data_IF_670428167322
#
_entry.id   IF_670428167322
#
_cell.length_a   1.000
_cell.length_b   1.000
_cell.length_c   1.000
_cell.angle_alpha   90.00
_cell.angle_beta   90.00
_cell.angle_gamma   90.00
#
_symmetry.space_group_name_H-M   'P 1'
#
loop_
_entity.id
_entity.type
_entity.pdbx_description
1 polymer ?
#
# COMPACT_ATOMS: atom_id res chain seq x y z
N UNK A 1 -68.05 -1.39 -12.26
CA UNK A 1 -67.04 -0.02 -11.54
C UNK A 1 -65.83 -0.38 -10.72
N UNK A 2 -66.01 -0.91 -9.49
CA UNK A 2 -65.01 -1.24 -8.23
C UNK A 2 -63.55 -1.80 -8.93
N UNK A 3 -63.80 -2.70 -10.39
CA UNK A 3 -62.52 -3.54 -10.75
C UNK A 3 -61.80 -2.65 -11.26
N UNK A 4 -62.16 -1.60 -12.38
CA UNK A 4 -61.14 -0.53 -12.79
C UNK A 4 -60.99 0.53 -12.34
N UNK A 5 -61.30 0.78 -11.24
CA UNK A 5 -60.33 1.93 -10.35
C UNK A 5 -59.47 1.20 -9.65
N UNK A 6 -59.40 -0.10 -9.12
CA UNK A 6 -58.32 -0.41 -8.65
C UNK A 6 -57.07 -0.59 -9.31
N UNK A 7 -57.03 -1.03 -10.93
CA UNK A 7 -56.25 -1.42 -12.01
C UNK A 7 -55.41 0.07 -11.90
N UNK A 8 -56.99 1.41 -11.79
CA UNK A 8 -56.07 2.75 -12.25
C UNK A 8 -55.20 2.78 -11.60
N UNK A 9 -55.13 2.52 -9.93
CA UNK A 9 -54.48 3.02 -9.34
C UNK A 9 -53.10 2.28 -8.62
N UNK A 10 -52.95 0.99 -9.59
CA UNK A 10 -51.96 0.29 -9.38
C UNK A 10 -50.44 0.66 -10.60
N UNK A 11 -51.70 0.95 -11.99
CA UNK A 11 -50.39 1.80 -12.90
C UNK A 11 -50.13 3.63 -12.86
N UNK A 12 -51.19 3.85 -11.67
CA UNK A 12 -50.60 5.04 -11.54
C UNK A 12 -49.71 5.62 -10.82
N UNK A 13 -49.13 4.02 -10.00
CA UNK A 13 -47.88 4.17 -8.59
C UNK A 13 -46.17 3.86 -9.24
N UNK A 14 -46.20 3.50 -10.51
CA UNK A 14 -45.20 3.12 -10.98
C UNK A 14 -44.57 3.84 -11.77
N UNK A 15 -44.71 5.53 -12.06
CA UNK A 15 -44.02 6.32 -12.31
C UNK A 15 -43.53 7.85 -11.21
N UNK A 16 -43.28 7.02 -10.37
CA UNK A 16 -42.32 8.33 -9.21
C UNK A 16 -40.88 7.55 -9.40
N UNK A 17 -40.70 7.32 -10.95
CA UNK A 17 -38.98 7.58 -11.23
C UNK A 17 -38.53 8.59 -10.41
N UNK A 18 -38.21 8.75 -9.42
CA UNK A 18 -37.24 10.01 -8.34
C UNK A 18 -36.33 9.99 -9.61
N UNK A 19 -36.21 11.07 -10.34
CA UNK A 19 -35.08 11.29 -11.56
C UNK A 19 -34.04 11.97 -10.29
N UNK A 20 -33.17 11.22 -9.55
CA UNK A 20 -32.01 11.34 -9.04
C UNK A 20 -31.30 12.38 -9.62
N UNK A 21 -31.28 13.98 -9.82
CA UNK A 21 -30.67 14.59 -10.52
C UNK A 21 -29.43 14.73 -9.92
N UNK A 22 -28.27 14.37 -10.42
CA UNK A 22 -26.97 14.37 -10.15
C UNK A 22 -26.69 15.94 -10.07
N UNK A 23 -26.19 16.49 -9.25
CA UNK A 23 -25.76 17.77 -9.64
C UNK A 23 -24.05 17.72 -9.58
N UNK A 24 -24.17 19.00 -10.14
CA UNK A 24 -22.76 19.05 -10.60
C UNK A 24 -21.99 20.54 -9.53
N UNK A 25 -21.31 20.82 -8.67
CA UNK A 25 -20.80 21.34 -7.82
C UNK A 25 -19.50 22.32 -7.89
N UNK A 26 -19.56 23.66 -8.57
CA UNK A 26 -18.33 23.75 -9.06
C UNK A 26 -17.58 24.72 -8.16
N UNK A 27 -16.32 24.48 -7.56
CA UNK A 27 -15.52 25.28 -6.46
C UNK A 27 -14.56 25.87 -7.09
N UNK A 28 -14.42 27.22 -7.10
CA UNK A 28 -13.71 28.04 -7.49
C UNK A 28 -12.29 28.09 -6.19
N UNK A 29 -10.77 28.35 -6.94
CA UNK A 29 -10.18 28.97 -6.09
C UNK A 29 -10.35 30.14 -5.26
N UNK A 30 -11.32 31.08 -5.95
CA UNK A 30 -10.94 32.72 -5.53
C UNK A 30 -12.60 32.85 -4.74
N UNK A 31 -12.51 33.08 -3.55
CA UNK A 31 -13.82 33.82 -2.58
C UNK A 31 -13.33 32.85 -1.43
N UNK A 32 -14.20 32.32 -0.85
CA UNK A 32 -14.38 31.51 0.00
C UNK A 32 -14.75 30.14 0.10
N UNK A 33 -13.68 29.89 -0.66
CA UNK A 33 -13.39 28.52 -1.20
C UNK A 33 -12.94 27.35 -0.04
N UNK A 34 -12.99 27.44 1.19
CA UNK A 34 -12.99 27.01 2.27
C UNK A 34 -14.29 26.51 2.88
N UNK A 35 -15.35 27.67 2.84
CA UNK A 35 -16.10 27.08 3.20
C UNK A 35 -17.34 26.56 2.20
N UNK A 36 -17.28 27.32 0.95
CA UNK A 36 -17.36 26.80 -0.26
C UNK A 36 -17.55 25.09 -0.25
N UNK A 37 -16.14 24.60 -0.22
CA UNK A 37 -16.18 22.92 -0.32
C UNK A 37 -16.03 22.11 0.76
N UNK A 38 -16.26 22.98 2.14
CA UNK A 38 -16.47 22.33 3.29
C UNK A 38 -18.39 22.07 2.77
N UNK A 39 -19.15 23.16 2.69
CA UNK A 39 -20.49 23.53 2.66
C UNK A 39 -20.48 22.49 0.99
N UNK A 40 -20.06 22.37 0.01
CA UNK A 40 -20.66 21.27 -1.05
C UNK A 40 -19.92 19.61 -0.25
N UNK A 41 -18.91 19.49 0.46
CA UNK A 41 -18.78 18.42 0.81
C UNK A 41 -20.11 17.63 1.94
N UNK A 42 -20.49 18.56 2.60
CA UNK A 42 -21.79 17.61 3.62
C UNK A 42 -23.03 17.70 3.21
N UNK A 43 -23.03 19.01 2.18
CA UNK A 43 -24.09 19.07 1.71
C UNK A 43 -24.78 18.05 0.24
N UNK A 44 -23.50 17.32 -0.29
CA UNK A 44 -23.46 16.75 -1.10
C UNK A 44 -24.57 15.39 -1.30
N UNK A 45 -24.86 14.56 -2.29
CA UNK A 45 -26.16 13.55 -2.37
C UNK A 45 -25.47 12.91 -3.58
N UNK A 46 -26.01 11.16 -3.11
CA UNK A 46 -25.56 10.47 -3.81
C UNK A 46 -25.53 10.57 -5.55
N UNK A 47 -24.89 10.59 -5.95
CA UNK A 47 -24.77 10.89 -7.40
C UNK A 47 -23.64 12.12 -7.66
N UNK A 48 -23.50 13.20 -6.63
CA UNK A 48 -23.02 14.07 -6.96
C UNK A 48 -21.84 14.70 -7.54
N UNK A 49 -21.56 15.59 -8.60
CA UNK A 49 -19.86 15.78 -8.93
C UNK A 49 -19.40 16.92 -8.19
N UNK A 50 -18.56 16.97 -7.30
CA UNK A 50 -17.82 18.50 -6.84
C UNK A 50 -16.48 18.51 -7.83
N UNK A 51 -17.00 19.21 -8.75
CA UNK A 51 -15.59 19.92 -9.65
C UNK A 51 -14.59 21.39 -8.83
N UNK A 52 -13.69 20.89 -8.33
CA UNK A 52 -12.46 21.80 -8.05
C UNK A 52 -12.03 22.07 -9.52
N UNK A 53 -12.10 23.85 -9.43
CA UNK A 53 -11.06 24.14 -10.77
C UNK A 53 -9.55 24.63 -10.06
N UNK A 54 -8.96 24.58 -11.62
CA UNK A 54 -7.47 24.90 -11.37
C UNK A 54 -7.37 25.95 -10.22
N UNK A 55 -6.24 25.81 -9.51
CA UNK A 55 -6.12 26.92 -8.34
C UNK A 55 -5.24 26.37 -7.03
N UNK A 56 -5.04 26.77 -6.25
CA UNK A 56 -4.70 26.63 -4.79
C UNK A 56 -5.03 27.20 -3.52
N UNK A 57 -5.80 26.14 -2.75
CA UNK A 57 -6.73 26.38 -1.59
C UNK A 57 -6.37 26.07 -0.87
N UNK A 58 -6.15 26.54 0.07
CA UNK A 58 -5.47 26.74 1.79
C UNK A 58 -6.37 27.05 2.65
N UNK A 59 -6.05 25.39 3.31
CA UNK A 59 -7.30 25.11 4.49
C UNK A 59 -6.65 25.24 5.62
N UNK A 60 -7.16 25.91 6.66
CA UNK A 60 -6.90 25.55 8.33
C UNK A 60 -7.74 24.24 9.17
N UNK A 61 -8.51 23.54 8.40
CA UNK A 61 -9.53 23.16 9.32
C UNK A 61 -9.16 21.24 7.96
N UNK A 62 -9.25 20.43 8.62
CA UNK A 62 -9.77 19.26 7.31
C UNK A 62 -11.01 19.07 7.12
N UNK A 63 -10.81 18.18 6.23
CA UNK A 63 -12.20 17.90 5.21
C UNK A 63 -12.75 16.84 5.36
N UNK A 64 -13.59 16.40 5.13
CA UNK A 64 -14.18 15.09 5.39
C UNK A 64 -15.46 15.44 4.29
N UNK A 65 -15.92 13.62 3.87
CA UNK A 65 -16.87 13.04 2.91
C UNK A 65 -17.52 12.01 3.43
N UNK A 66 -18.53 12.02 4.36
CA UNK A 66 -19.48 10.68 4.46
C UNK A 66 -20.56 10.29 3.48
N UNK A 67 -20.69 10.26 2.18
CA UNK A 67 -21.42 10.21 1.45
C UNK A 67 -21.34 9.58 0.48
N UNK A 68 -22.32 8.59 0.50
CA UNK A 68 -22.00 7.19 -0.84
C UNK A 68 -22.17 8.00 -2.02
N UNK A 69 -21.40 7.40 -3.01
CA UNK A 69 -21.56 7.45 -4.41
C UNK A 69 -21.19 9.41 -4.99
N UNK A 70 -20.23 10.14 -4.26
CA UNK A 70 -19.85 11.08 -4.59
C UNK A 70 -18.62 11.38 -5.22
N UNK A 71 -18.23 12.34 -6.42
CA UNK A 71 -17.33 12.80 -6.64
C UNK A 71 -16.41 13.66 -6.74
N UNK A 72 -15.31 13.91 -6.28
CA UNK A 72 -14.23 14.95 -6.06
C UNK A 72 -13.27 14.67 -6.97
N UNK A 73 -13.11 15.72 -8.02
CA UNK A 73 -13.07 15.63 -9.20
C UNK A 73 -12.02 17.54 -9.61
N UNK A 74 -10.56 17.20 -9.36
CA UNK A 74 -9.93 18.36 -10.17
C UNK A 74 -9.86 18.86 -11.27
N UNK A 75 -9.25 19.52 -11.72
CA UNK A 75 -8.41 19.78 -13.65
C UNK A 75 -6.77 19.27 -13.56
N UNK A 76 -6.33 18.44 -12.86
CA UNK A 76 -5.06 18.34 -12.71
C UNK A 76 -4.16 18.19 -11.07
N UNK A 77 -3.51 17.10 -11.19
CA UNK A 77 -2.94 16.93 -9.61
C UNK A 77 -1.77 17.99 -9.38
N UNK A 78 -1.44 18.45 -10.48
CA UNK A 78 -0.52 20.11 -10.08
C UNK A 78 -1.17 20.97 -10.41
N UNK A 79 -2.31 20.81 -10.60
CA UNK A 79 -3.30 22.45 -10.91
C UNK A 79 -4.09 22.58 -9.93
N UNK A 80 -5.15 21.45 -9.67
CA UNK A 80 -6.23 21.73 -8.15
C UNK A 80 -5.40 20.87 -6.91
N UNK A 81 -5.29 22.04 -6.42
CA UNK A 81 -4.11 21.67 -4.61
C UNK A 81 -4.78 21.82 -3.74
N UNK A 82 -5.10 21.01 -2.94
CA UNK A 82 -5.46 21.39 -1.20
C UNK A 82 -4.56 21.29 -0.49
N UNK A 83 -4.11 22.42 -0.14
CA UNK A 83 -2.95 22.94 0.58
C UNK A 83 -3.39 22.85 2.01
N UNK A 84 -3.11 22.28 2.68
CA UNK A 84 -2.87 22.29 4.92
C UNK A 84 -2.16 22.69 5.84
N UNK A 85 -0.61 23.64 4.91
CA UNK A 85 0.22 24.26 5.33
C UNK A 85 -0.33 25.20 6.36
N UNK A 86 -1.21 25.74 6.07
CA UNK A 86 -2.04 26.49 7.62
C UNK A 86 -2.65 25.60 8.34
N UNK A 87 -2.92 24.25 8.69
CA UNK A 87 -3.95 23.50 9.19
C UNK A 87 -3.98 23.57 11.24
N UNK A 88 -4.61 23.95 11.19
CA UNK A 88 -5.01 24.37 12.88
C UNK A 88 -5.64 23.10 13.43
N UNK A 89 -6.96 22.48 13.05
CA UNK A 89 -7.38 21.55 13.34
C UNK A 89 -7.50 20.13 12.64
N UNK A 90 -8.20 19.10 12.58
CA UNK A 90 -8.07 17.68 11.92
C UNK A 90 -6.62 17.15 11.97
N UNK A 91 -6.40 15.60 12.14
CA UNK A 91 -5.56 15.05 11.81
C UNK A 91 -4.98 15.04 10.11
N UNK A 92 -6.43 14.64 9.60
CA UNK A 92 -5.94 14.16 7.46
C UNK A 92 -6.72 15.55 7.07
N UNK A 93 -5.89 15.58 5.77
CA UNK A 93 -6.37 16.37 4.65
C UNK A 93 -7.50 16.47 4.23
N UNK A 94 -7.92 14.94 4.02
CA UNK A 94 -9.12 14.75 3.46
C UNK A 94 -9.86 13.39 4.03
N UNK A 95 -10.69 13.24 4.98
CA UNK A 95 -11.28 11.80 5.39
C UNK A 95 -12.35 11.54 4.23
N UNK A 96 -12.16 9.55 4.28
CA UNK A 96 -13.33 9.86 3.80
C UNK A 96 -13.92 8.75 4.25
N UNK A 97 -15.48 8.32 4.61
CA UNK A 97 -15.76 7.39 5.61
C UNK A 97 -17.37 6.66 4.24
N UNK A 98 -17.14 6.30 3.30
CA UNK A 98 -18.17 6.88 2.22
C UNK A 98 -17.56 5.70 1.54
N UNK A 99 -19.12 4.86 0.51
CA UNK A 99 -18.53 4.26 -0.52
C UNK A 99 -19.30 4.42 -1.68
N UNK A 100 -18.52 3.89 -2.90
CA UNK A 100 -18.38 4.28 -4.22
C UNK A 100 -18.05 5.92 -4.59
N UNK A 101 -16.73 5.70 -3.78
CA UNK A 101 -16.30 7.63 -4.22
C UNK A 101 -15.56 7.35 -4.87
N UNK A 102 -15.20 8.52 -6.07
CA UNK A 102 -14.09 8.68 -6.73
C UNK A 102 -13.31 10.39 -6.38
N UNK A 103 -12.35 10.33 -6.47
CA UNK A 103 -11.41 11.16 -5.80
C UNK A 103 -10.19 11.15 -7.41
N UNK A 104 -10.38 12.11 -7.68
CA UNK A 104 -9.55 12.74 -9.68
C UNK A 104 -9.15 13.63 -9.60
N UNK A 105 -7.90 13.57 -9.81
CA UNK A 105 -7.06 14.37 -10.63
C UNK A 105 -6.81 15.85 -9.89
N UNK A 106 -6.25 15.51 -8.23
CA UNK A 106 -6.29 17.11 -7.85
C UNK A 106 -4.80 16.66 -6.84
N UNK A 107 -4.19 17.72 -6.24
CA UNK A 107 -3.56 17.48 -4.64
C UNK A 107 -3.37 17.84 -3.86
N UNK A 108 -2.93 16.99 -2.68
CA UNK A 108 -3.14 17.49 -1.34
C UNK A 108 -1.77 17.89 -1.13
N UNK A 109 -1.41 18.76 -0.25
CA UNK A 109 -0.09 19.32 0.44
C UNK A 109 -0.17 19.58 1.80
N UNK A 110 0.81 19.22 2.39
CA UNK A 110 1.33 19.30 4.12
C UNK A 110 0.18 19.05 5.14
N UNK A 111 -0.35 18.23 4.79
CA UNK A 111 -1.41 17.81 6.25
C UNK A 111 -0.65 17.36 7.56
N UNK A 112 -0.98 18.17 8.26
CA UNK A 112 -0.43 17.53 9.87
C UNK A 112 -0.31 16.10 9.74
N UNK A 113 -1.27 15.66 9.35
CA UNK A 113 -1.23 13.93 9.84
C UNK A 113 -1.46 13.05 8.35
N UNK A 114 -2.75 12.44 7.90
CA UNK A 114 -2.55 11.65 6.75
C UNK A 114 -3.29 12.59 5.82
N UNK A 115 -2.57 12.54 4.71
CA UNK A 115 -2.96 13.22 3.65
C UNK A 115 -4.75 12.93 2.79
N UNK A 116 -4.68 11.75 2.69
CA UNK A 116 -6.18 11.29 2.31
C UNK A 116 -6.28 10.14 3.06
N UNK A 117 -7.08 9.87 3.87
CA UNK A 117 -7.22 8.39 4.75
C UNK A 117 -8.91 7.97 4.06
N UNK A 118 -9.38 7.32 3.74
CA UNK A 118 -10.27 6.13 3.36
C UNK A 118 -10.46 5.22 4.66
N UNK A 119 -11.85 5.00 5.47
CA UNK A 119 -12.33 4.03 6.75
C UNK A 119 -13.19 3.16 6.20
N UNK A 120 -13.15 2.28 6.05
CA UNK A 120 -14.40 1.46 6.12
C UNK A 120 -15.04 1.25 4.65
N UNK A 121 -14.42 1.91 3.50
CA UNK A 121 -15.19 1.75 2.47
C UNK A 121 -15.50 1.09 1.05
N UNK A 122 -16.72 0.11 0.59
CA UNK A 122 -16.22 -0.48 -0.14
C UNK A 122 -16.51 0.33 -1.54
N UNK A 123 -16.01 0.10 -2.54
CA UNK A 123 -15.60 1.17 -3.82
C UNK A 123 -15.04 2.23 -3.38
N UNK A 124 -13.64 2.62 -3.30
CA UNK A 124 -13.06 3.74 -3.56
C UNK A 124 -11.90 3.74 -4.35
N UNK A 125 -12.39 5.21 -5.48
CA UNK A 125 -11.45 4.85 -6.91
C UNK A 125 -10.42 6.74 -6.46
N UNK A 126 -8.74 6.57 -6.18
CA UNK A 126 -8.00 7.40 -6.21
C UNK A 126 -7.53 7.22 -8.08
N UNK A 127 -7.52 8.08 -8.55
CA UNK A 127 -7.04 8.30 -10.06
C UNK A 127 -6.43 9.63 -10.00
N UNK A 128 -4.88 9.87 -10.53
CA UNK A 128 -3.98 10.72 -10.54
C UNK A 128 -4.15 11.71 -9.25
N UNK A 129 -4.17 11.33 -8.29
CA UNK A 129 -3.73 11.98 -6.63
C UNK A 129 -2.55 12.29 -6.74
N UNK A 130 -2.17 13.36 -6.52
CA UNK A 130 -0.78 13.56 -5.68
C UNK A 130 -0.99 13.58 -4.30
N UNK A 131 -0.24 13.56 -3.54
CA UNK A 131 -0.01 13.49 -2.24
C UNK A 131 1.39 14.04 -1.71
N UNK A 132 1.63 15.39 -0.89
CA UNK A 132 2.93 15.49 -0.99
C UNK A 132 3.24 15.88 0.84
N UNK A 133 4.33 16.17 1.29
CA UNK A 133 5.25 17.09 1.96
C UNK A 133 6.21 17.79 1.56
N UNK A 134 5.62 19.04 1.34
CA UNK A 134 6.57 19.84 0.47
C UNK A 134 8.23 20.45 1.10
N UNK A 135 7.90 19.53 2.35
CA UNK A 135 9.72 20.42 3.05
C UNK A 135 10.48 18.91 2.68
N UNK A 136 10.02 17.85 2.03
CA UNK A 136 10.61 16.48 1.81
C UNK A 136 10.51 15.48 3.18
N UNK A 137 11.54 14.91 3.13
CA UNK A 137 11.38 13.83 3.74
C UNK A 137 11.65 14.19 5.11
N UNK A 138 11.09 14.23 6.09
CA UNK A 138 10.91 14.71 7.55
C UNK A 138 9.80 13.75 8.76
N UNK A 139 10.98 13.29 9.74
CA UNK A 139 9.40 12.80 10.93
C UNK A 139 8.77 13.55 11.46
N UNK A 140 8.05 14.81 11.14
CA UNK A 140 7.20 15.86 11.97
C UNK A 140 6.05 15.58 10.20
N UNK A 141 6.23 15.08 9.30
CA UNK A 141 5.55 14.76 8.16
C UNK A 141 4.32 14.08 8.48
N UNK A 142 3.29 13.75 7.76
CA UNK A 142 1.51 12.92 8.47
C UNK A 142 2.68 11.50 7.96
N UNK A 143 1.76 10.95 8.98
CA UNK A 143 2.35 9.16 8.45
C UNK A 143 2.17 8.96 7.21
N UNK A 144 0.83 9.01 6.58
CA UNK A 144 0.18 8.54 5.46
C UNK A 144 -0.07 9.37 4.21
N UNK A 145 0.15 9.17 2.79
CA UNK A 145 -0.11 9.88 1.78
C UNK A 145 -1.55 9.37 1.39
N UNK A 146 -1.52 8.25 1.03
CA UNK A 146 -2.84 7.81 0.49
C UNK A 146 -3.27 6.23 1.02
N UNK A 147 -3.83 6.12 2.26
CA UNK A 147 -4.57 5.50 3.38
C UNK A 147 -5.89 4.95 3.22
N UNK A 148 -6.51 4.33 2.21
CA UNK A 148 -7.19 2.98 2.43
C UNK A 148 -6.98 2.05 3.57
N UNK A 149 -8.21 1.29 4.37
CA UNK A 149 -8.19 0.90 5.34
C UNK A 149 -9.23 0.53 5.78
N UNK A 150 -9.46 -1.00 6.00
CA UNK A 150 -10.80 -1.41 6.13
C UNK A 150 -11.44 -1.27 5.41
N UNK A 151 -11.33 -1.43 4.06
CA UNK A 151 -12.01 -1.03 2.76
C UNK A 151 -11.63 -2.17 1.93
N UNK A 152 -13.39 -2.59 0.52
CA UNK A 152 -12.92 -3.12 0.21
C UNK A 152 -12.95 -2.44 -1.68
N UNK A 153 -12.64 -3.47 -2.35
CA UNK A 153 -12.59 -2.82 -4.01
C UNK A 153 -12.29 -1.30 -4.07
N UNK A 154 -10.76 -2.01 -3.84
CA UNK A 154 -9.41 0.01 -3.46
C UNK A 154 -8.83 -0.51 -5.16
N UNK A 155 -9.13 0.69 -5.89
CA UNK A 155 -8.25 1.44 -7.00
C UNK A 155 -7.40 2.46 -6.68
N UNK A 156 -6.31 2.29 -6.73
CA UNK A 156 -4.97 3.37 -7.08
C UNK A 156 -4.66 3.82 -8.06
N UNK A 157 -4.92 4.27 -8.91
CA UNK A 157 -4.18 4.32 -10.23
C UNK A 157 -3.52 5.70 -10.87
N UNK A 158 -2.40 5.58 -11.22
CA UNK A 158 -1.94 7.07 -11.69
C UNK A 158 -1.41 7.98 -10.64
N UNK A 159 -1.29 7.36 -9.65
CA UNK A 159 -0.93 8.45 -8.19
C UNK A 159 -0.09 8.58 -7.69
N UNK A 160 0.60 9.91 -7.54
CA UNK A 160 1.91 9.76 -6.64
C UNK A 160 1.67 10.41 -5.51
N UNK A 161 2.83 9.52 -4.49
CA UNK A 161 3.09 10.03 -2.89
C UNK A 161 4.33 10.20 -2.98
N UNK A 162 4.72 11.49 -1.94
CA UNK A 162 5.69 11.88 -1.46
C UNK A 162 5.75 12.09 0.17
N UNK A 163 7.28 12.26 0.51
CA UNK A 163 7.64 12.35 1.76
C UNK A 163 7.10 12.21 2.95
N UNK A 164 5.90 11.22 3.11
CA UNK A 164 5.37 10.40 4.13
C UNK A 164 6.07 10.11 5.09
N UNK A 165 5.89 9.74 6.37
CA UNK A 165 7.04 9.32 7.49
C UNK A 165 6.96 8.27 7.57
N UNK A 166 5.39 7.38 7.05
CA UNK A 166 5.54 5.95 7.32
C UNK A 166 5.35 5.62 5.62
N UNK A 167 4.11 5.37 5.34
CA UNK A 167 3.63 4.94 3.82
C UNK A 167 3.47 6.14 2.98
N UNK A 168 3.71 6.28 1.70
CA UNK A 168 2.98 6.95 0.20
C UNK A 168 1.93 6.32 0.55
N UNK A 169 2.21 4.99 -0.20
CA UNK A 169 1.23 4.51 -0.65
C UNK A 169 0.80 3.04 0.13
N UNK A 170 -0.30 3.53 1.30
CA UNK A 170 -1.06 2.32 2.32
C UNK A 170 -2.08 1.81 1.80
N UNK A 171 -2.58 0.65 2.14
CA UNK A 171 -3.36 -0.47 2.15
C UNK A 171 -3.54 -1.37 3.22
N UNK A 172 -3.90 -0.91 3.81
CA UNK A 172 -4.13 -2.09 5.21
C UNK A 172 -5.73 -2.27 5.50
N UNK A 173 -5.67 -3.66 6.23
CA UNK A 173 -7.27 -4.54 6.62
C UNK A 173 -7.97 -4.42 5.50
N UNK A 174 -7.46 -4.29 4.19
CA UNK A 174 -8.30 -4.57 2.90
C UNK A 174 -8.69 -5.63 1.66
N UNK A 175 -9.51 -5.40 0.94
CA UNK A 175 -9.58 -6.59 0.35
C UNK A 175 -10.00 -6.52 -1.37
N UNK A 176 -9.22 -6.86 -2.11
CA UNK A 176 -9.72 -6.56 -3.51
C UNK A 176 -9.23 -5.24 -3.53
N UNK A 177 -7.24 -5.33 -4.04
CA UNK A 177 -6.99 -3.91 -3.96
C UNK A 177 -6.34 -4.06 -5.36
N UNK A 178 -6.20 -3.09 -6.00
CA UNK A 178 -5.59 -2.89 -7.31
C UNK A 178 -4.42 -1.56 -6.99
N UNK A 179 -3.27 -1.74 -6.58
CA UNK A 179 -2.20 -0.32 -7.03
C UNK A 179 -1.77 -0.36 -8.26
N UNK A 180 -2.06 0.44 -9.44
CA UNK A 180 -1.01 0.73 -10.02
C UNK A 180 -0.49 1.57 -11.05
N UNK A 181 0.45 1.92 -12.29
CA UNK A 181 0.69 2.77 -13.21
C UNK A 181 1.27 4.22 -11.82
N UNK A 182 1.54 3.92 -10.51
CA UNK A 182 1.89 4.96 -9.61
C UNK A 182 2.67 5.36 -8.75
N UNK A 183 3.08 6.48 -8.87
CA UNK A 183 4.61 6.71 -7.95
C UNK A 183 5.02 6.84 -6.80
N UNK A 184 5.42 6.04 -5.85
CA UNK A 184 6.06 6.62 -4.30
C UNK A 184 7.48 6.69 -4.18
N UNK A 185 7.77 8.01 -4.17
CA UNK A 185 9.19 8.30 -3.71
C UNK A 185 9.10 9.55 -2.44
N UNK A 186 11.00 8.98 -1.87
CA UNK A 186 11.23 9.77 -0.74
C UNK A 186 10.49 9.44 0.16
N UNK A 187 9.60 8.63 0.85
CA UNK A 187 8.66 8.26 1.55
C UNK A 187 9.47 6.75 2.47
N UNK A 188 9.39 6.73 4.02
CA UNK A 188 9.30 5.33 4.24
C UNK A 188 9.44 4.14 4.05
N UNK A 189 7.97 3.81 3.52
CA UNK A 189 7.65 2.68 3.15
C UNK A 189 7.61 3.46 1.49
N UNK A 190 7.08 2.87 0.14
CA UNK A 190 6.83 3.56 -0.66
C UNK A 190 5.44 3.18 -1.30
N UNK A 191 5.56 1.80 -1.35
CA UNK A 191 4.11 1.29 -1.40
C UNK A 191 3.66 0.16 -0.20
N UNK A 192 2.66 0.10 0.98
CA UNK A 192 2.66 -0.90 1.66
C UNK A 192 1.24 -1.40 1.68
N UNK A 193 1.57 -2.66 1.57
CA UNK A 193 0.15 -3.74 1.73
C UNK A 193 0.05 -4.39 2.96
N UNK A 194 -0.36 -3.96 4.00
CA UNK A 194 -1.16 -4.86 5.32
C UNK A 194 -2.02 -5.68 6.03
N UNK A 195 -1.82 -6.65 6.27
CA UNK A 195 -2.71 -7.25 6.24
C UNK A 195 -4.17 -7.39 5.56
N UNK A 196 -3.60 -7.55 4.63
CA UNK A 196 -5.00 -7.73 3.29
C UNK A 196 -5.13 -8.48 2.20
N UNK A 197 -6.16 -8.96 1.76
CA UNK A 197 -6.39 -9.97 0.78
C UNK A 197 -6.68 -9.78 -0.21
N UNK A 198 -5.96 -10.23 -1.40
CA UNK A 198 -6.25 -10.35 -3.02
C UNK A 198 -6.09 -8.90 -3.41
N UNK A 199 -4.25 -8.38 -3.41
CA UNK A 199 -3.99 -7.67 -3.76
C UNK A 199 -3.03 -7.43 -5.21
N UNK A 200 -3.18 -6.76 -6.26
CA UNK A 200 -2.71 -6.61 -7.70
C UNK A 200 -1.32 -5.33 -7.66
N UNK A 201 -0.52 -5.41 -7.05
CA UNK A 201 0.63 -3.75 -7.29
C UNK A 201 1.39 -4.24 -8.45
N UNK A 202 1.39 -3.43 -9.17
CA UNK A 202 1.85 -3.49 -10.41
C UNK A 202 1.78 -1.89 -11.69
N UNK A 203 3.07 -2.11 -12.69
CA UNK A 203 3.31 -0.91 -12.80
C UNK A 203 3.52 -0.15 -12.53
N UNK A 204 4.13 -0.18 -11.58
CA UNK A 204 4.40 0.92 -10.07
C UNK A 204 5.65 1.59 -10.10
N UNK A 205 6.02 2.96 -9.62
CA UNK A 205 7.63 2.84 -9.50
C UNK A 205 7.76 3.04 -7.88
N UNK A 206 8.49 2.29 -7.64
CA UNK A 206 9.26 2.49 -5.74
C UNK A 206 9.92 3.29 -5.91
N UNK A 207 10.80 4.12 -5.50
CA UNK A 207 12.03 4.64 -5.75
C UNK A 207 12.79 5.63 -4.82
N UNK A 208 13.93 5.50 -4.08
CA UNK A 208 13.96 7.11 -3.40
C UNK A 208 13.10 6.90 -2.20
N UNK A 209 13.09 5.62 -2.05
CA UNK A 209 12.40 5.53 -0.39
C UNK A 209 13.50 5.08 0.52
N UNK A 210 13.07 4.63 1.75
CA UNK A 210 13.73 3.86 2.89
C UNK A 210 13.83 2.20 2.50
N UNK A 211 12.18 1.87 2.46
CA UNK A 211 11.70 0.40 1.77
C UNK A 211 11.32 0.87 0.37
N UNK A 212 11.03 0.18 -0.67
CA UNK A 212 10.56 0.00 -1.92
C UNK A 212 9.11 -0.18 -1.73
N UNK A 213 8.82 -1.16 -2.13
CA UNK A 213 7.16 -1.95 -1.72
C UNK A 213 7.32 -3.44 -0.59
N UNK A 214 6.53 -2.96 0.30
CA UNK A 214 6.04 -3.79 1.55
C UNK A 214 5.00 -4.44 1.65
N UNK A 215 5.20 -5.80 1.61
CA UNK A 215 4.22 -6.57 2.49
C UNK A 215 3.57 -7.60 3.06
N UNK A 216 3.26 -6.95 4.52
CA UNK A 216 3.40 -6.93 5.69
C UNK A 216 1.94 -7.84 6.18
N UNK A 217 2.06 -8.47 7.31
CA UNK A 217 1.65 -9.31 8.05
C UNK A 217 1.74 -8.91 9.64
N UNK A 218 1.25 -8.40 10.26
CA UNK A 218 1.29 -8.07 11.77
C UNK A 218 0.13 -8.44 12.87
N UNK A 219 -0.08 -8.68 14.20
CA UNK A 219 -0.11 -8.96 14.95
C UNK A 219 -1.44 -7.86 15.74
N UNK A 220 -2.12 -8.60 16.55
CA UNK A 220 -2.96 -7.61 17.09
C UNK A 220 -4.17 -5.97 16.38
N UNK A 221 -3.83 -6.74 15.27
CA UNK A 221 -5.03 -6.14 13.83
C UNK A 221 -6.38 -6.59 13.74
N UNK A 222 -7.53 -5.79 13.12
CA UNK A 222 -9.20 -6.42 13.43
C UNK A 222 -8.65 -7.37 12.17
N UNK A 223 -8.00 -7.15 11.25
CA UNK A 223 -7.70 -8.30 9.89
C UNK A 223 -5.99 -8.80 10.07
N UNK A 224 -6.07 -10.10 9.84
CA UNK A 224 -4.14 -10.87 10.12
C UNK A 224 -4.79 -11.71 8.98
N UNK A 225 -3.69 -12.45 8.47
CA UNK A 225 -3.60 -13.59 8.03
C UNK A 225 -3.53 -12.93 6.39
N UNK A 226 -2.42 -12.17 6.28
CA UNK A 226 -3.08 -11.48 4.50
C UNK A 226 -2.11 -12.47 3.66
N UNK A 227 -2.69 -12.38 2.38
CA UNK A 227 -2.75 -13.41 1.56
C UNK A 227 -2.86 -12.70 0.22
N UNK A 228 -2.62 -13.89 -0.79
CA UNK A 228 -2.94 -13.92 -2.21
C UNK A 228 -2.43 -12.07 -2.72
N UNK A 229 -1.26 -11.57 -2.42
CA UNK A 229 -0.61 -10.62 -3.16
C UNK A 229 0.13 -10.42 -4.17
N UNK A 230 -0.39 -10.50 -5.44
CA UNK A 230 0.87 -10.04 -6.32
C UNK A 230 1.27 -8.50 -7.11
N UNK A 231 2.56 -9.32 -6.78
CA UNK A 231 3.51 -7.61 -6.96
C UNK A 231 4.62 -8.05 -8.17
N UNK A 232 3.79 -7.28 -9.05
CA UNK A 232 4.68 -7.24 -10.62
C UNK A 232 4.41 -6.50 -11.93
N UNK A 233 5.88 -6.17 -12.45
CA UNK A 233 5.93 -5.42 -13.33
C UNK A 233 6.19 -3.85 -12.50
N UNK A 234 6.53 -4.24 -11.59
CA UNK A 234 7.10 -2.84 -10.81
C UNK A 234 8.93 -2.73 -11.17
N UNK A 235 8.92 -1.33 -10.77
CA UNK A 235 10.23 -0.91 -10.69
C UNK A 235 10.45 -0.34 -9.49
N UNK A 236 11.40 -1.43 -8.59
CA UNK A 236 11.56 -1.02 -7.22
C UNK A 236 13.69 -0.53 -6.85
N UNK A 237 13.15 0.39 -7.37
CA UNK A 237 14.70 1.02 -7.45
C UNK A 237 15.40 2.34 -7.10
N UNK A 238 16.73 2.36 -6.57
CA UNK A 238 17.45 3.14 -5.80
C UNK A 238 16.66 3.69 -4.89
N UNK A 239 16.18 2.67 -3.61
CA UNK A 239 15.77 3.51 -2.61
C UNK A 239 17.23 3.36 -1.61
N UNK A 240 16.96 4.39 -1.30
CA UNK A 240 18.61 5.29 -0.39
C UNK A 240 18.49 5.98 0.23
N UNK A 241 16.73 6.27 0.67
CA UNK A 241 16.43 7.69 1.64
C UNK A 241 16.62 7.05 3.19
N UNK A 242 17.26 7.96 3.92
CA UNK A 242 17.67 7.17 5.58
C UNK A 242 15.93 7.59 6.40
N UNK A 243 15.46 6.41 6.70
CA UNK A 243 14.51 6.01 7.64
C UNK A 243 14.34 7.08 8.57
N UNK A 244 13.15 7.72 8.69
CA UNK A 244 12.72 9.10 9.22
C UNK A 244 11.41 8.93 9.78
N UNK A 245 10.99 7.46 9.90
CA UNK A 245 9.47 7.11 10.78
C UNK A 245 9.40 7.39 12.02
N UNK A 246 8.75 8.29 12.60
CA UNK A 246 8.78 8.44 14.33
C UNK A 246 9.20 7.17 14.89
N UNK A 247 9.92 7.54 16.05
CA UNK A 247 10.20 6.25 16.99
C UNK A 247 8.83 5.78 17.52
N UNK A 248 9.67 4.73 17.47
CA UNK A 248 8.17 3.71 17.96
C UNK A 248 6.97 2.31 16.54
N UNK A 249 7.08 3.49 15.50
CA UNK A 249 6.52 2.72 14.34
C UNK A 249 7.21 1.81 13.79
N UNK A 250 6.61 0.06 13.21
CA UNK A 250 7.04 -0.82 13.33
C UNK A 250 8.01 -0.48 11.75
N UNK A 251 7.21 0.96 10.98
CA UNK A 251 8.40 0.57 9.78
C UNK A 251 9.57 1.23 9.93
N UNK A 252 9.91 1.95 10.72
CA UNK A 252 11.18 2.49 11.72
C UNK A 252 12.09 1.52 11.84
N UNK A 253 11.74 0.05 11.44
CA UNK A 253 12.58 -0.81 11.81
C UNK A 253 13.37 -1.35 10.34
N UNK A 254 12.40 -1.01 9.06
CA UNK A 254 13.28 -1.11 7.66
C UNK A 254 14.41 -0.53 7.53
N UNK A 255 15.57 -1.30 7.24
CA UNK A 255 16.46 -0.64 6.44
C UNK A 255 16.30 0.45 5.56
N UNK A 256 17.28 1.12 5.55
CA UNK A 256 17.24 2.01 4.18
C UNK A 256 17.60 1.66 3.25
N UNK A 257 17.35 1.39 1.95
CA UNK A 257 17.57 0.22 0.95
C UNK A 257 17.16 -0.87 0.51
N UNK A 258 15.63 -0.93 1.42
CA UNK A 258 15.38 -2.05 1.26
C UNK A 258 14.71 -2.07 -0.58
N UNK A 259 14.54 -3.19 -1.33
CA UNK A 259 13.63 -2.80 -2.34
C UNK A 259 12.46 -3.64 -2.23
N UNK A 260 12.03 -4.47 -2.16
CA UNK A 260 11.11 -5.44 -1.82
C UNK A 260 10.90 -6.16 -0.44
N UNK A 261 10.35 -6.20 0.44
CA UNK A 261 10.26 -6.83 1.54
C UNK A 261 8.47 -7.70 1.99
N UNK A 262 8.49 -8.45 1.91
CA UNK A 262 7.42 -9.46 2.40
C UNK A 262 7.57 -10.21 4.32
N UNK A 263 6.73 -9.48 4.90
CA UNK A 263 6.60 -10.29 6.32
C UNK A 263 6.14 -10.70 6.55
N UNK A 264 5.92 -11.70 7.08
CA UNK A 264 5.18 -12.67 8.18
C UNK A 264 3.96 -12.91 6.83
N UNK A 265 3.78 -12.88 5.51
CA UNK A 265 2.44 -12.52 4.76
C UNK A 265 2.37 -14.49 3.78
N UNK A 266 1.28 -14.22 3.91
CA UNK A 266 1.19 -15.64 2.73
C UNK A 266 0.92 -15.61 0.97
N UNK A 267 1.08 -16.82 0.25
CA UNK A 267 0.19 -16.76 -0.94
C UNK A 267 0.63 -15.20 -1.72
N UNK A 268 2.02 -15.00 -1.78
CA UNK A 268 2.40 -13.77 -2.72
C UNK A 268 3.21 -14.25 -3.56
N UNK A 269 3.10 -13.51 -4.68
CA UNK A 269 3.28 -13.73 -5.99
C UNK A 269 4.63 -12.79 -6.42
N UNK A 270 5.71 -12.93 -6.35
CA UNK A 270 6.85 -11.44 -6.80
C UNK A 270 7.44 -12.10 -8.45
N UNK A 271 6.88 -11.08 -9.49
CA UNK A 271 7.45 -11.39 -11.10
C UNK A 271 7.28 -10.30 -11.66
N UNK A 272 7.87 -10.44 -12.59
CA UNK A 272 8.53 -9.71 -13.64
C UNK A 272 9.04 -8.05 -13.16
N UNK A 273 9.38 -7.93 -12.08
CA UNK A 273 10.09 -6.78 -11.19
C UNK A 273 11.09 -5.99 -11.97
N UNK A 274 11.41 -4.71 -12.12
CA UNK A 274 13.20 -4.77 -11.63
C UNK A 274 13.50 -4.18 -10.70
N UNK A 275 14.53 -5.10 -9.63
CA UNK A 275 15.06 -4.46 -8.58
C UNK A 275 16.41 -4.11 -8.40
N UNK A 276 16.44 -3.18 -8.36
CA UNK A 276 18.11 -2.80 -8.66
C UNK A 276 18.15 -1.24 -7.62
N UNK A 277 19.24 -1.51 -7.46
CA UNK A 277 20.06 0.12 -6.67
C UNK A 277 20.03 0.14 -5.60
N UNK A 278 19.43 -0.71 -4.62
CA UNK A 278 18.79 -0.84 -2.90
C UNK A 278 20.16 -1.22 -2.06
N UNK A 279 20.37 0.01 -1.31
CA UNK A 279 21.26 0.04 -0.77
C UNK A 279 21.59 -1.00 0.39
N UNK A 280 20.84 -2.10 0.84
CA UNK A 280 21.03 -2.86 1.58
C UNK A 280 20.51 -4.17 1.21
N UNK A 281 19.41 -4.56 0.42
CA UNK A 281 19.34 -5.89 -0.20
C UNK A 281 17.50 -5.50 -1.15
N UNK A 282 17.76 -6.36 -1.96
CA UNK A 282 16.79 -6.27 -3.21
C UNK A 282 15.05 -6.65 -2.96
N UNK A 283 15.70 -8.15 -2.25
CA UNK A 283 14.25 -8.49 -1.46
C UNK A 283 14.56 -9.11 -0.67
N UNK A 284 13.55 -9.27 0.40
CA UNK A 284 13.60 -9.90 1.92
C UNK A 284 12.33 -10.27 2.18
N UNK A 285 12.66 -11.78 2.73
CA UNK A 285 11.15 -12.68 3.04
C UNK A 285 11.59 -13.01 4.62
N UNK A 286 11.04 -12.86 5.21
CA UNK A 286 11.19 -12.60 6.84
C UNK A 286 9.81 -12.66 7.71
N UNK A 287 9.66 -13.30 8.72
CA UNK A 287 8.91 -13.39 9.65
C UNK A 287 9.16 -12.49 10.79
N UNK A 288 7.96 -12.32 11.59
CA UNK A 288 8.11 -10.98 12.34
C UNK A 288 8.41 -12.12 13.68
N UNK A 289 9.39 -10.67 13.83
CA UNK A 289 10.47 -11.64 15.37
C UNK A 289 10.05 -11.40 16.33
N UNK A 290 9.28 -10.19 16.64
CA UNK A 290 8.84 -9.86 17.68
C UNK A 290 7.70 -11.03 18.82
N UNK A 291 7.78 -11.07 19.99
CA UNK A 291 6.91 -11.46 20.90
C UNK A 291 5.17 -10.85 20.59
N UNK A 292 4.51 -11.46 20.60
CA UNK A 292 3.11 -11.06 20.66
C UNK A 292 2.16 -12.01 20.87
N UNK A 293 1.04 -11.67 21.99
CA UNK A 293 0.00 -12.54 23.00
C UNK A 293 -0.96 -12.85 21.79
N UNK A 294 -1.31 -12.58 20.78
CA UNK A 294 -1.96 -12.96 19.57
C UNK A 294 -1.79 -14.56 19.14
N UNK A 295 -2.85 -15.29 19.88
CA UNK A 295 -2.71 -16.46 19.45
C UNK A 295 -3.32 -17.05 18.23
N UNK A 296 -4.02 -16.02 17.42
CA UNK A 296 -4.42 -15.91 16.01
C UNK A 296 -3.03 -15.66 14.48
N UNK A 297 -2.07 -15.10 15.09
CA UNK A 297 -1.23 -14.48 14.38
C UNK A 297 -0.28 -15.35 13.83
N UNK A 298 0.02 -15.61 11.86
CA UNK A 298 1.05 -16.33 12.05
C UNK A 298 1.68 -15.79 11.59
N UNK A 299 3.26 -15.74 12.26
CA UNK A 299 4.57 -14.88 12.29
C UNK A 299 5.44 -15.28 11.18
N UNK A 300 5.24 -16.58 10.27
CA UNK A 300 6.01 -17.47 9.34
C UNK A 300 5.42 -16.93 7.66
N UNK A 301 6.06 -16.59 6.89
CA UNK A 301 5.71 -16.47 5.57
C UNK A 301 5.82 -17.59 4.69
N UNK A 302 4.98 -18.27 3.63
CA UNK A 302 4.72 -19.56 3.57
C UNK A 302 4.13 -18.99 1.89
N UNK A 303 4.01 -19.91 1.21
CA UNK A 303 3.59 -20.30 -0.35
C UNK A 303 4.07 -18.66 -1.09
N UNK A 304 5.44 -18.24 -0.83
CA UNK A 304 6.00 -17.21 -1.44
C UNK A 304 6.52 -17.71 -2.99
N UNK A 305 6.73 -16.98 -3.88
CA UNK A 305 6.78 -17.58 -5.24
C UNK A 305 7.51 -16.08 -5.92
N UNK A 306 8.93 -16.44 -6.12
CA UNK A 306 9.40 -15.11 -6.79
C UNK A 306 10.37 -15.91 -8.32
N UNK A 307 9.88 -15.08 -9.36
CA UNK A 307 10.06 -15.80 -10.24
C UNK A 307 10.09 -14.43 -11.44
N UNK A 308 11.08 -14.78 -12.47
CA UNK A 308 11.10 -14.31 -13.78
C UNK A 308 11.02 -12.67 -13.10
N UNK A 309 12.17 -11.80 -12.35
CA UNK A 309 12.00 -10.65 -11.70
C UNK A 309 13.82 -10.75 -12.49
N UNK A 310 14.33 -9.48 -12.91
CA UNK A 310 15.45 -8.80 -12.86
C UNK A 310 16.07 -7.67 -12.02
N UNK A 311 16.99 -8.77 -11.13
CA UNK A 311 17.69 -8.28 -9.93
C UNK A 311 19.21 -7.47 -10.52
N UNK A 312 19.18 -5.90 -10.01
CA UNK A 312 20.30 -5.25 -10.40
C UNK A 312 21.37 -5.38 -8.96
N UNK A 313 22.28 -4.37 -9.36
CA UNK A 313 23.64 -4.31 -8.33
C UNK A 313 22.26 -3.94 -6.71
N UNK A 314 22.72 -3.88 -5.53
CA UNK A 314 21.80 -4.00 -4.11
C UNK A 314 23.27 -3.85 -3.20
N UNK A 315 22.59 -3.91 -2.15
CA UNK A 315 23.41 -4.42 -0.88
C UNK A 315 24.72 -3.33 -0.68
N UNK A 316 25.15 -2.37 -1.72
CA UNK A 316 26.19 -1.68 -1.53
C UNK A 316 26.81 -0.87 -0.49
N UNK A 317 25.29 -0.24 0.53
CA UNK A 317 25.63 0.51 1.68
C UNK A 317 24.48 0.25 2.82
N UNK A 318 24.71 -1.15 3.30
CA UNK A 318 23.41 -1.57 4.27
C UNK A 318 23.47 -1.16 5.34
N UNK A 319 22.48 -0.71 5.71
CA UNK A 319 21.90 0.12 7.17
C UNK A 319 22.32 -0.57 8.60
N UNK A 320 23.16 -0.89 9.37
CA UNK A 320 22.85 -2.01 10.04
C UNK A 320 22.49 -1.24 11.54
N UNK A 321 22.07 0.24 11.42
CA UNK A 321 22.08 0.93 12.50
C UNK A 321 20.39 0.57 12.82
N UNK A 322 19.76 0.00 11.86
CA UNK A 322 18.04 0.23 11.87
C UNK A 322 17.60 -1.52 12.09
N UNK A 323 16.67 -1.76 12.49
CA UNK A 323 16.43 -3.13 12.82
C UNK A 323 17.36 -4.44 13.10
N UNK A 324 17.16 -5.40 13.00
CA UNK A 324 18.17 -6.36 12.88
C UNK A 324 18.52 -6.72 12.00
N UNK A 325 17.72 -6.88 10.75
CA UNK A 325 18.10 -7.49 9.33
C UNK A 325 19.29 -7.33 8.64
N UNK A 326 19.50 -6.01 8.48
CA UNK A 326 20.42 -5.55 7.83
C UNK A 326 22.08 -6.39 8.60
N UNK A 327 22.18 -6.25 9.73
CA UNK A 327 23.13 -6.31 10.81
C UNK A 327 23.14 -7.79 10.46
N UNK A 328 22.52 -8.53 11.27
CA UNK A 328 22.29 -10.26 10.47
C UNK A 328 23.17 -10.34 9.39
N UNK A 329 22.21 -10.09 8.54
CA UNK A 329 22.85 -10.20 6.89
C UNK A 329 24.05 -9.92 6.39
N UNK A 330 24.48 -8.87 7.16
CA UNK A 330 26.21 -8.65 6.71
C UNK A 330 27.05 -9.64 7.76
N UNK A 331 26.77 -9.57 8.83
CA UNK A 331 27.31 -10.84 9.33
C UNK A 331 27.52 -11.57 8.89
N UNK A 332 26.04 -12.53 8.16
CA UNK A 332 25.94 -13.56 7.99
C UNK A 332 26.79 -13.76 6.39
N UNK A 333 26.95 -12.89 5.51
CA UNK A 333 26.85 -12.49 4.23
C UNK A 333 28.76 -12.45 4.12
N UNK A 334 28.89 -12.33 5.41
CA UNK A 334 30.55 -11.52 5.09
C UNK A 334 30.57 -10.50 4.62
N UNK A 335 29.48 -9.54 4.58
CA UNK A 335 29.54 -8.13 3.98
C UNK A 335 29.39 -7.99 2.78
N UNK A 336 29.10 -9.13 1.67
CA UNK A 336 28.81 -9.75 0.22
C UNK A 336 26.92 -9.80 0.38
N UNK A 337 26.75 -8.84 0.43
CA UNK A 337 24.47 -8.98 0.25
C UNK A 337 23.97 -9.49 -0.89
N UNK A 338 22.93 -10.66 -0.26
CA UNK A 338 22.54 -11.03 -1.92
C UNK A 338 21.51 -10.59 -2.37
N UNK A 339 20.77 -10.50 -3.64
CA UNK A 339 19.82 -10.16 -3.78
C UNK A 339 18.49 -10.52 -3.45
N UNK A 340 18.44 -11.96 -3.06
CA UNK A 340 17.25 -12.30 -2.15
C UNK A 340 17.62 -13.03 -1.05
N UNK A 341 17.19 -12.73 0.03
CA UNK A 341 17.15 -13.14 1.26
C UNK A 341 15.88 -13.52 1.69
N UNK A 342 16.38 -14.81 2.53
CA UNK A 342 14.90 -15.56 3.37
C UNK A 342 15.78 -15.83 5.02
N UNK A 343 15.06 -15.34 5.87
CA UNK A 343 15.64 -15.53 6.96
C UNK A 343 15.30 -17.34 7.41
N UNK A 344 14.10 -17.82 6.39
CA UNK A 344 14.34 -19.16 6.68
C UNK A 344 13.44 -19.89 7.90
N UNK A 345 13.12 -18.73 8.45
CA UNK A 345 12.30 -18.74 9.77
C UNK A 345 11.02 -19.65 9.81
N UNK A 346 10.81 -20.74 10.11
CA UNK A 346 9.43 -22.10 9.89
C UNK A 346 8.81 -22.32 11.47
N UNK A 347 7.59 -22.55 11.39
CA UNK A 347 7.28 -23.43 12.45
C UNK A 347 7.79 -24.81 12.45
N UNK A 348 7.92 -24.56 14.50
CA UNK A 348 8.88 -25.76 14.78
C UNK A 348 8.73 -27.40 14.32
N UNK A 349 6.99 -27.37 14.25
CA UNK A 349 7.04 -28.53 13.41
C UNK A 349 7.74 -28.48 11.95
N UNK A 350 7.20 -28.11 10.86
CA UNK A 350 7.85 -27.85 9.66
C UNK A 350 9.44 -27.70 9.71
N UNK A 351 10.08 -27.10 10.80
CA UNK A 351 11.49 -27.66 10.74
C UNK A 351 12.03 -29.10 11.06
N UNK A 352 10.59 -29.84 12.12
CA UNK A 352 11.33 -31.07 12.52
C UNK A 352 11.01 -32.19 11.34
N UNK A 353 9.95 -32.06 10.94
CA UNK A 353 9.05 -33.12 10.27
C UNK A 353 8.94 -32.35 8.43
N UNK A 354 9.83 -31.03 8.03
CA UNK A 354 9.76 -30.37 6.99
C UNK A 354 8.20 -30.10 6.55
N UNK A 355 8.29 -28.88 5.64
CA UNK A 355 7.56 -27.96 5.13
C UNK A 355 6.76 -28.66 4.47
N UNK A 356 5.35 -28.42 3.85
CA UNK A 356 4.00 -28.70 2.82
C UNK A 356 5.39 -28.00 1.49
N UNK A 357 4.82 -28.93 0.78
CA UNK A 357 5.24 -28.92 -0.84
C UNK A 357 4.52 -27.53 -1.52
N UNK A 358 3.29 -27.19 -0.73
CA UNK A 358 2.11 -26.47 -1.24
C UNK A 358 2.84 -24.86 -0.74
N UNK A 359 3.52 -25.10 0.44
CA UNK A 359 3.89 -23.90 1.50
C UNK A 359 5.20 -23.32 0.87
N UNK A 360 6.19 -24.09 0.65
CA UNK A 360 7.34 -24.20 0.39
C UNK A 360 8.04 -22.57 -0.62
N UNK A 361 9.16 -21.98 -0.12
CA UNK A 361 9.66 -20.80 -1.17
C UNK A 361 9.46 -21.52 -2.38
N UNK A 362 9.53 -20.26 -3.84
CA UNK A 362 10.04 -20.94 -5.23
C UNK A 362 10.90 -19.79 -5.28
N UNK A 363 12.19 -20.22 -6.54
CA UNK A 363 12.69 -19.21 -6.60
C UNK A 363 13.06 -19.88 -8.39
N UNK A 364 12.54 -19.16 -9.33
CA UNK A 364 12.38 -19.57 -10.64
C UNK A 364 12.70 -18.75 -11.30
N UNK A 365 13.96 -19.17 -12.75
CA UNK A 365 14.06 -17.43 -13.47
C UNK A 365 14.49 -16.39 -13.04
N UNK A 366 15.04 -16.36 -12.13
CA UNK A 366 15.58 -14.93 -11.66
C UNK A 366 16.95 -13.86 -12.38
N UNK A 367 17.48 -15.03 -13.44
CA UNK A 367 18.29 -14.94 -13.80
C UNK A 367 19.46 -15.44 -12.70
N UNK A 368 20.86 -14.25 -13.04
CA UNK A 368 21.54 -14.70 -11.88
C UNK A 368 21.79 -14.36 -10.45
N UNK A 369 20.43 -13.89 -9.95
CA UNK A 369 20.11 -13.29 -8.57
C UNK A 369 20.60 -14.43 -7.85
N UNK A 370 21.35 -13.56 -6.90
CA UNK A 370 21.97 -14.57 -5.94
C UNK A 370 20.72 -14.91 -4.09
N UNK A 371 21.33 -15.45 -3.89
CA UNK A 371 20.33 -15.92 -2.72
C UNK A 371 20.92 -16.69 -1.77
N UNK A 372 20.49 -16.15 -0.13
CA UNK A 372 21.01 -16.50 0.87
C UNK A 372 19.85 -16.55 1.88
N UNK A 373 19.59 -17.88 2.41
CA UNK A 373 18.97 -18.23 3.56
C UNK A 373 19.63 -18.67 4.95
N UNK A 374 18.70 -18.17 6.06
CA UNK A 374 19.30 -19.01 7.11
C UNK A 374 18.72 -20.50 7.40
N UNK A 375 19.70 -21.06 8.60
CA UNK A 375 19.55 -22.41 8.82
C UNK A 375 19.08 -21.83 10.10
N UNK A 376 17.89 -21.69 10.67
CA UNK A 376 17.42 -21.32 12.04
C UNK A 376 18.03 -22.04 12.97
N UNK A 377 18.05 -23.70 13.20
CA UNK A 377 18.64 -24.62 14.05
C UNK A 377 20.24 -24.17 14.48
N UNK A 378 20.86 -24.03 13.01
CA UNK A 378 22.42 -24.06 12.91
C UNK A 378 22.95 -22.64 13.67
N UNK A 379 21.91 -22.04 13.28
CA UNK A 379 22.35 -20.09 13.48
C UNK A 379 22.30 -20.00 14.92
N UNK A 380 20.91 -20.92 15.64
CA UNK A 380 21.12 -20.71 16.75
C UNK A 380 22.34 -21.56 18.05
N UNK A 381 22.57 -22.81 17.37
CA UNK A 381 23.69 -23.43 17.76
C UNK A 381 24.79 -23.03 17.54
N UNK A 382 24.97 -21.39 16.70
CA UNK A 382 26.28 -21.26 16.91
C UNK A 382 27.18 -22.14 15.34
N UNK A 383 26.95 -22.44 14.86
CA UNK A 383 27.79 -23.47 13.61
C UNK A 383 28.39 -22.26 12.33
N UNK A 384 29.34 -23.14 12.56
CA UNK A 384 30.38 -22.36 11.45
C UNK A 384 29.51 -22.02 10.17
N UNK A 385 29.09 -22.61 9.16
CA UNK A 385 27.95 -22.25 8.18
C UNK A 385 26.37 -22.25 8.44
N UNK A 386 25.86 -21.67 8.83
CA UNK A 386 24.49 -21.70 8.83
C UNK A 386 23.46 -20.88 8.23
N UNK A 387 23.98 -20.58 6.81
CA UNK A 387 23.63 -20.26 5.62
C UNK A 387 23.11 -21.17 4.58
N UNK A 388 22.47 -21.08 3.55
CA UNK A 388 22.16 -21.59 2.83
C UNK A 388 22.27 -20.79 1.60
N UNK A 389 22.82 -20.95 0.48
CA UNK A 389 23.30 -19.71 -0.85
C UNK A 389 22.45 -20.84 -2.33
N UNK A 390 22.62 -22.07 -1.50
CA UNK A 390 22.10 -22.67 -3.33
C UNK A 390 20.43 -22.79 -3.77
N UNK A 391 20.27 -21.58 -4.79
CA UNK A 391 18.94 -21.46 -5.08
C UNK A 391 17.93 -22.38 -5.81
N UNK A 392 19.28 -23.17 -6.34
CA UNK A 392 18.14 -24.57 -7.09
C UNK A 392 17.35 -25.60 -6.38
N UNK A 393 17.54 -25.26 -4.90
CA UNK A 393 17.15 -26.12 -3.50
C UNK A 393 15.39 -25.45 -3.32
N UNK A 394 15.42 -24.54 -4.10
CA UNK A 394 14.02 -24.17 -4.25
C UNK A 394 13.22 -23.82 -5.37
N UNK A 395 14.26 -24.50 -6.40
CA UNK A 395 12.99 -24.53 -7.62
C UNK A 395 12.14 -25.54 -7.46
N UNK A 396 11.11 -24.55 -8.74
CA UNK A 396 9.55 -25.95 -8.24
C UNK A 396 9.08 -25.26 -9.57
N UNK A 397 7.58 -25.72 -9.30
CA UNK A 397 6.34 -25.64 -10.06
C UNK A 397 5.79 -24.24 -9.84
N UNK A 398 5.54 -23.08 -10.37
CA UNK A 398 4.91 -21.84 -10.53
C UNK A 398 3.54 -21.88 -10.39
N UNK A 399 2.58 -21.26 -9.18
CA UNK A 399 1.04 -21.64 -9.07
C UNK A 399 0.68 -20.35 -8.60
N UNK A 400 0.11 -19.66 -10.42
CA UNK A 400 -0.03 -18.54 -10.43
C UNK A 400 -1.23 -17.96 -9.44
N UNK A 401 -1.25 -16.70 -8.79
CA UNK A 401 -2.04 -16.65 -8.35
C UNK A 401 -3.41 -15.61 -8.96
N UNK A 402 -4.74 -16.11 -8.79
CA UNK A 402 -5.79 -15.24 -9.41
C UNK A 402 -5.37 -13.90 -9.34
N UNK A 403 -5.51 -13.60 -10.38
CA UNK A 403 -5.61 -11.96 -10.85
C UNK A 403 -7.46 -11.02 -10.06
N UNK A 404 -6.61 -10.36 -9.75
CA UNK A 404 -7.72 -9.01 -8.80
C UNK A 404 -8.77 -9.10 -9.43
N UNK A 405 -10.26 -8.75 -9.76
CA UNK A 405 -11.19 -8.13 -10.17
C UNK A 405 -11.80 -7.57 -9.37
N UNK A 406 -11.79 -5.52 -9.60
CA UNK A 406 -12.50 -5.10 -9.20
C UNK A 406 -13.50 -4.43 -10.02
N UNK A 407 -15.00 -3.74 -9.54
CA UNK A 407 -15.76 -2.90 -10.81
C UNK A 407 -15.42 -1.74 -10.74
N UNK A 408 -15.28 -0.94 -11.66
CA UNK A 408 -14.55 0.16 -12.28
C UNK A 408 -15.52 1.06 -12.72
N UNK A 409 -16.28 2.05 -12.30
CA UNK A 409 -16.84 3.28 -12.69
C UNK A 409 -16.94 3.22 -14.19
N UNK A 410 -17.60 3.27 -15.13
CA UNK A 410 -17.34 3.62 -16.63
C UNK A 410 -16.30 4.55 -16.79
N UNK A 411 -16.31 5.72 -16.24
CA UNK A 411 -15.84 7.14 -16.47
C UNK A 411 -14.66 7.30 -15.59
N UNK A 412 -13.98 6.69 -14.97
CA UNK A 412 -12.82 6.69 -14.46
C UNK A 412 -11.76 6.44 -15.56
#
# INVERSE_FOLDING_TARGET
MKKLLFKLLIYLSLFFSIAVYSKEIVISPLGNYQEDLQEALILAKPGDTIRLKEGFYSFSDGLSLDVDDVRLIGEGMDKSILSFSNQKSGAQGLLVTSNRVVLKDFGIEDAKGDALKVIGADGIYMINIRTEWTNGPDTANGAYGLYPVESRNVLIDGCVAIGASDAGIYVGQSENIIVRNSKAHFNVAGIEIENSYFADVYNNIASRNTGGILVFDLPDLPQQGGRNVRVFRNQAVDNDTDNFAPEGNIVGEVPRGTGIIIQANSDVEVFENVIAGNGTVNLSIVSYGADTDDENYYPHPKSIQVHNNRFGRGGFDPDIERGELAAILVELSNGVMPDIFWDGVLPWSQILFGQPDNERLILKDNGEATFLSISPIKYMLSFSSPINTNKTSYDGVIRPLAPVYIEVPEDI
#
